data_IF_124697328545
#
_entry.id   IF_124697328545
#
_cell.length_a   1.000
_cell.length_b   1.000
_cell.length_c   1.000
_cell.angle_alpha   90.00
_cell.angle_beta   90.00
_cell.angle_gamma   90.00
#
_symmetry.space_group_name_H-M   'P 1'
#
loop_
_entity.id
_entity.type
_entity.pdbx_description
1 polymer ?
#
# COMPACT_ATOMS: atom_id res chain seq x y z
N UNK A 1 -18.67 24.95 -10.31
CA UNK A 1 -18.42 24.26 -12.09
C UNK A 1 -19.18 23.33 -12.43
N UNK A 2 -19.55 23.44 -13.42
CA UNK A 2 -20.92 22.41 -14.07
C UNK A 2 -20.43 21.87 -14.62
N UNK A 3 -21.08 20.40 -14.14
CA UNK A 3 -20.42 18.73 -14.84
C UNK A 3 -20.88 19.14 -16.73
N UNK A 4 -19.82 18.47 -17.19
CA UNK A 4 -19.97 18.27 -18.66
C UNK A 4 -21.46 17.51 -19.15
N UNK A 5 -22.00 17.23 -19.96
CA UNK A 5 -22.86 16.04 -20.32
C UNK A 5 -22.59 14.62 -20.70
N UNK A 6 -23.30 13.80 -19.82
CA UNK A 6 -23.00 12.06 -20.03
C UNK A 6 -22.71 11.45 -21.03
N UNK A 7 -21.24 12.09 -21.97
CA UNK A 7 -20.38 11.28 -22.95
C UNK A 7 -20.51 9.80 -22.81
N UNK A 8 -20.46 8.95 -23.97
CA UNK A 8 -20.11 7.56 -23.86
C UNK A 8 -19.14 7.41 -21.95
N UNK A 9 -19.41 6.58 -21.48
CA UNK A 9 -18.56 6.42 -20.11
C UNK A 9 -17.02 5.77 -21.02
N UNK A 10 -15.96 6.54 -20.91
CA UNK A 10 -14.41 6.16 -21.13
C UNK A 10 -14.50 5.04 -20.15
N UNK A 11 -13.86 3.76 -21.20
CA UNK A 11 -13.19 2.28 -20.38
C UNK A 11 -12.30 2.90 -19.08
N UNK A 12 -12.75 2.24 -18.26
CA UNK A 12 -12.12 2.90 -16.54
C UNK A 12 -10.23 2.55 -17.02
N UNK A 13 -9.80 1.19 -17.64
CA UNK A 13 -8.67 1.15 -18.45
C UNK A 13 -8.59 1.64 -19.65
N UNK A 14 -6.32 1.69 -20.11
CA UNK A 14 -6.50 2.11 -21.09
C UNK A 14 -6.97 0.31 -22.05
N UNK A 15 -6.84 0.36 -23.36
CA UNK A 15 -7.27 -0.86 -24.29
C UNK A 15 -5.85 -2.11 -24.04
N UNK A 16 -6.09 -2.77 -24.63
CA UNK A 16 -4.55 -3.93 -24.93
C UNK A 16 -4.32 -3.24 -26.10
N UNK A 17 -4.72 -2.59 -27.38
CA UNK A 17 -4.62 -1.96 -28.32
C UNK A 17 -3.88 -0.13 -27.96
N UNK A 18 -4.10 -0.02 -26.72
CA UNK A 18 -3.30 1.42 -26.12
C UNK A 18 -1.66 0.49 -26.05
N UNK A 19 -1.73 -0.12 -25.36
CA UNK A 19 -0.75 -0.97 -24.85
C UNK A 19 0.27 -0.97 -25.83
N UNK A 20 0.00 -1.90 -26.81
CA UNK A 20 0.51 -2.12 -27.66
C UNK A 20 0.92 -1.60 -28.75
N UNK A 21 0.54 0.05 -28.85
CA UNK A 21 0.76 0.92 -29.46
C UNK A 21 2.02 1.91 -28.87
N UNK A 22 1.95 1.26 -27.52
CA UNK A 22 2.81 2.22 -26.63
C UNK A 22 4.34 1.37 -26.68
N UNK A 23 4.16 0.44 -26.48
CA UNK A 23 5.17 -0.78 -26.69
C UNK A 23 5.88 -0.35 -28.12
N UNK A 24 4.94 -0.48 -29.33
CA UNK A 24 5.55 0.12 -30.93
C UNK A 24 6.31 1.25 -30.44
N UNK A 25 5.56 2.30 -29.49
CA UNK A 25 6.21 3.48 -29.81
C UNK A 25 7.47 3.57 -28.70
N UNK A 26 8.00 2.45 -28.19
CA UNK A 26 9.18 2.10 -27.52
C UNK A 26 8.84 1.62 -25.56
N UNK A 27 8.05 2.51 -25.28
CA UNK A 27 7.50 1.88 -23.92
C UNK A 27 8.08 0.39 -23.62
N UNK A 28 8.51 0.61 -22.43
CA UNK A 28 9.19 -1.05 -21.98
C UNK A 28 8.36 -1.08 -20.76
N UNK A 29 8.05 -2.23 -20.08
CA UNK A 29 7.55 -2.33 -18.91
C UNK A 29 8.38 -2.56 -17.89
N UNK A 30 8.11 -1.81 -16.46
CA UNK A 30 9.07 -1.82 -15.35
C UNK A 30 8.73 -3.21 -14.74
N UNK A 31 9.99 -4.12 -14.70
CA UNK A 31 9.79 -5.47 -14.06
C UNK A 31 9.40 -5.41 -12.79
N UNK A 32 8.67 -6.05 -12.13
CA UNK A 32 7.77 -6.76 -10.76
C UNK A 32 9.55 -7.10 -10.10
N UNK A 33 9.27 -6.01 -8.99
CA UNK A 33 10.67 -6.86 -7.50
C UNK A 33 9.61 -7.21 -6.20
N UNK A 34 8.68 -7.23 -6.84
CA UNK A 34 7.71 -6.71 -4.72
C UNK A 34 6.23 -8.14 -5.51
N UNK A 35 6.04 -8.53 -4.17
CA UNK A 35 4.77 -9.84 -4.77
C UNK A 35 4.16 -9.68 -3.49
N UNK A 36 2.72 -9.64 -3.47
CA UNK A 36 1.86 -10.18 -2.10
C UNK A 36 0.80 -11.46 -2.58
N UNK A 37 1.34 -12.09 -1.46
CA UNK A 37 0.82 -13.56 -1.53
C UNK A 37 -0.05 -13.30 -0.65
N UNK A 38 -1.66 -13.48 -1.22
CA UNK A 38 -2.35 -14.23 0.12
C UNK A 38 -2.40 -15.12 0.48
N UNK A 39 -1.61 -15.90 1.50
CA UNK A 39 -1.78 -16.96 1.83
C UNK A 39 -3.33 -17.64 2.71
N UNK A 40 -4.22 -17.13 3.07
CA UNK A 40 -5.35 -16.93 3.89
C UNK A 40 -6.46 -15.49 3.27
N UNK A 41 -7.60 -16.47 2.96
CA UNK A 41 -8.68 -15.35 2.50
C UNK A 41 -9.91 -15.06 3.42
N UNK A 42 -9.41 -15.62 4.47
CA UNK A 42 -10.43 -14.89 5.83
C UNK A 42 -9.78 -14.09 7.00
N UNK A 43 -10.47 -13.60 8.10
CA UNK A 43 -9.97 -12.76 8.99
C UNK A 43 -10.66 -13.00 10.05
N UNK A 44 -10.14 -13.08 11.04
CA UNK A 44 -10.35 -13.18 12.91
C UNK A 44 -11.06 -11.99 13.09
N UNK A 45 -10.57 -10.67 12.40
CA UNK A 45 -11.72 -9.30 12.73
C UNK A 45 -12.38 -8.90 11.83
N UNK A 46 -13.52 -7.91 11.94
CA UNK A 46 -14.33 -7.60 10.99
C UNK A 46 -14.44 -6.17 11.81
N UNK A 47 -12.96 -5.28 10.92
CA UNK A 47 -12.80 -4.16 11.11
C UNK A 47 -13.48 -3.21 9.94
N UNK A 48 -14.73 -2.00 10.49
CA UNK A 48 -15.70 -1.41 9.84
C UNK A 48 -15.17 -0.98 8.24
N UNK A 49 -13.88 -0.80 8.32
CA UNK A 49 -13.24 0.25 7.18
C UNK A 49 -12.27 -0.98 6.32
N UNK A 50 -12.96 -1.98 6.48
CA UNK A 50 -11.89 -3.03 5.78
C UNK A 50 -11.65 -3.38 4.35
N UNK A 51 -11.39 -2.31 3.49
CA UNK A 51 -11.61 -2.78 2.11
C UNK A 51 -11.44 -4.29 1.24
N UNK A 52 -11.00 -4.96 2.34
CA UNK A 52 -10.93 -6.60 1.79
C UNK A 52 -12.84 -7.02 1.95
N UNK A 53 -12.79 -6.60 2.54
CA UNK A 53 -14.48 -7.35 2.84
C UNK A 53 -15.76 -6.36 3.22
N UNK A 54 -15.41 -4.89 3.22
CA UNK A 54 -16.71 -4.16 3.04
C UNK A 54 -16.47 -3.02 2.23
N UNK A 55 -15.81 -3.38 0.63
CA UNK A 55 -15.41 -2.34 -0.11
C UNK A 55 -16.72 -3.31 -1.38
N UNK A 56 -17.16 -2.58 -2.32
CA UNK A 56 -18.19 -3.03 -3.88
C UNK A 56 -17.75 -4.85 -3.83
N UNK A 57 -16.23 -4.79 -4.82
CA UNK A 57 -15.75 -6.13 -4.41
C UNK A 57 -15.75 -7.03 -3.63
N UNK A 58 -16.89 -8.04 -3.47
CA UNK A 58 -17.06 -9.39 -3.01
C UNK A 58 -16.42 -10.44 -2.97
N UNK A 59 -15.47 -10.43 -4.28
CA UNK A 59 -14.87 -11.87 -5.03
C UNK A 59 -14.22 -12.48 -3.64
N UNK A 60 -13.56 -12.06 -3.02
CA UNK A 60 -13.15 -13.05 -1.49
C UNK A 60 -13.79 -13.68 -1.06
N UNK A 61 -15.74 -14.10 -1.14
CA UNK A 61 -15.91 -15.07 -0.82
C UNK A 61 -15.88 -16.58 -1.35
N UNK A 62 -15.50 -16.35 -3.16
CA UNK A 62 -15.31 -17.39 -3.52
C UNK A 62 -14.11 -17.69 -3.71
N UNK A 63 -13.22 -17.39 -2.83
CA UNK A 63 -12.18 -17.72 -2.88
C UNK A 63 -12.06 -18.94 -2.06
N UNK A 64 -10.68 -20.13 -2.28
CA UNK A 64 -10.38 -20.77 -1.33
C UNK A 64 -9.97 -19.84 0.15
N UNK A 65 -10.04 -20.71 1.18
CA UNK A 65 -9.55 -20.41 2.54
C UNK A 65 -7.95 -20.21 2.52
N UNK A 66 -7.13 -21.13 1.90
CA UNK A 66 -5.77 -21.24 2.02
C UNK A 66 -5.84 -21.10 0.49
N UNK A 67 -4.22 -20.62 0.40
CA UNK A 67 -3.40 -21.14 -0.83
C UNK A 67 -2.79 -22.59 -0.80
N UNK A 68 -3.39 -23.44 -1.83
CA UNK A 68 -2.75 -25.08 -1.69
C UNK A 68 -1.33 -25.06 -1.66
N UNK A 69 -0.89 -25.93 -1.89
CA UNK A 69 0.67 -26.31 -1.62
C UNK A 69 0.75 -26.22 -3.24
N UNK A 70 0.12 -27.05 -4.27
CA UNK A 70 0.08 -26.64 -5.79
C UNK A 70 0.55 -25.77 -6.00
N UNK A 71 -1.05 -24.45 -5.96
CA UNK A 71 -0.74 -23.19 -6.59
C UNK A 71 0.47 -22.29 -5.88
N UNK A 72 1.11 -22.59 -4.38
CA UNK A 72 2.44 -22.13 -3.55
C UNK A 72 3.65 -22.22 -4.78
N UNK A 73 3.19 -23.64 -4.86
CA UNK A 73 4.56 -24.13 -6.08
C UNK A 73 4.56 -23.24 -7.68
N UNK A 74 3.71 -23.34 -7.46
CA UNK A 74 3.84 -22.86 -9.15
C UNK A 74 3.37 -21.19 -8.75
N UNK A 75 3.29 -20.65 -7.66
CA UNK A 75 3.76 -18.84 -7.64
C UNK A 75 4.78 -18.71 -7.54
N UNK A 76 5.63 -19.66 -6.36
CA UNK A 76 7.31 -19.42 -6.28
C UNK A 76 7.98 -19.63 -7.91
N UNK A 77 7.61 -20.97 -8.51
CA UNK A 77 8.10 -21.12 -9.64
C UNK A 77 7.94 -19.89 -10.33
N UNK A 78 6.64 -19.43 -10.74
CA UNK A 78 6.70 -17.90 -11.65
C UNK A 78 7.31 -16.89 -11.15
N UNK A 79 7.12 -16.90 -9.75
CA UNK A 79 8.32 -15.46 -9.52
C UNK A 79 9.83 -15.48 -9.50
N UNK A 80 9.91 -16.39 -9.61
CA UNK A 80 11.53 -17.25 -9.88
C UNK A 80 11.96 -17.20 -11.27
N UNK A 81 11.22 -17.20 -12.08
CA UNK A 81 11.10 -16.99 -13.84
C UNK A 81 11.16 -15.67 -13.93
N UNK A 82 10.26 -15.05 -13.39
CA UNK A 82 10.32 -13.43 -13.77
C UNK A 82 11.35 -12.78 -13.49
N UNK A 83 11.78 -12.74 -11.75
CA UNK A 83 13.19 -12.52 -11.47
C UNK A 83 14.35 -12.49 -12.05
N UNK A 84 14.98 -14.18 -12.95
CA UNK A 84 15.92 -14.52 -13.70
C UNK A 84 15.51 -13.72 -14.78
N UNK A 85 14.51 -13.63 -15.74
CA UNK A 85 14.23 -13.32 -17.02
C UNK A 85 14.75 -11.64 -17.26
N UNK A 86 14.33 -11.22 -16.01
CA UNK A 86 14.80 -9.49 -15.67
C UNK A 86 15.96 -9.42 -15.23
N UNK A 87 16.87 -10.27 -14.53
CA UNK A 87 17.98 -9.95 -13.60
C UNK A 87 18.03 -9.28 -12.47
N UNK A 88 16.54 -9.28 -12.11
CA UNK A 88 16.21 -8.89 -10.66
C UNK A 88 16.94 -9.83 -9.36
N UNK A 89 17.93 -8.97 -8.67
CA UNK A 89 18.50 -9.62 -7.91
C UNK A 89 18.31 -9.46 -6.15
N UNK A 90 17.16 -8.90 -6.01
CA UNK A 90 16.41 -8.32 -5.16
C UNK A 90 15.23 -7.97 -4.87
N UNK A 91 14.25 -8.42 -3.98
CA UNK A 91 12.78 -9.16 -4.66
C UNK A 91 12.50 -8.86 -2.81
N UNK A 92 10.83 -8.64 -3.13
CA UNK A 92 10.01 -8.56 -1.51
C UNK A 92 9.12 -9.54 -1.77
N UNK A 93 8.58 -10.57 -0.93
CA UNK A 93 7.24 -10.81 -0.55
C UNK A 93 6.84 -11.15 0.55
N UNK A 94 5.29 -10.01 0.56
CA UNK A 94 4.35 -9.74 1.47
C UNK A 94 3.46 -10.90 1.77
N UNK A 95 3.78 -12.14 2.83
CA UNK A 95 2.24 -12.91 3.23
C UNK A 95 1.66 -11.85 3.65
N UNK A 96 0.58 -11.78 3.20
CA UNK A 96 -0.82 -11.41 3.36
C UNK A 96 -2.26 -11.97 3.14
N UNK A 97 -3.55 -11.50 2.96
CA UNK A 97 -4.45 -11.75 2.79
C UNK A 97 -5.61 -10.99 3.56
N UNK A 98 -6.71 -11.84 4.27
CA UNK A 98 -7.28 -11.25 5.73
C UNK A 98 -6.39 -10.94 6.77
N UNK A 99 -6.26 -12.65 7.27
CA UNK A 99 -4.82 -12.66 8.04
C UNK A 99 -4.26 -13.58 8.06
N UNK A 100 -2.90 -13.14 7.21
CA UNK A 100 -2.19 -14.60 7.04
C UNK A 100 -1.56 -15.84 8.41
N UNK A 101 -1.36 -15.14 9.47
CA UNK A 101 -1.14 -16.25 10.52
C UNK A 101 -2.24 -17.12 10.92
N UNK A 102 -3.59 -17.28 9.87
CA UNK A 102 -4.46 -18.12 10.02
C UNK A 102 -4.25 -19.66 9.53
N UNK A 103 -3.11 -20.14 8.52
CA UNK A 103 -2.31 -20.66 8.13
C UNK A 103 -1.70 -21.75 8.84
N UNK A 104 -1.74 -21.41 10.07
CA UNK A 104 -0.55 -22.20 11.00
C UNK A 104 0.82 -22.20 10.52
N UNK A 105 1.58 -22.91 11.83
CA UNK A 105 2.61 -22.32 11.82
C UNK A 105 3.55 -23.61 10.68
N UNK A 106 2.73 -24.76 10.33
CA UNK A 106 3.92 -25.72 9.15
C UNK A 106 3.56 -25.59 7.87
N UNK A 107 2.00 -24.66 7.68
CA UNK A 107 1.88 -24.26 6.08
C UNK A 107 2.96 -22.62 6.37
N UNK A 108 2.75 -21.87 6.99
CA UNK A 108 3.74 -20.96 7.28
C UNK A 108 4.98 -21.19 6.78
N UNK A 109 5.69 -22.63 7.78
CA UNK A 109 7.41 -23.39 7.16
C UNK A 109 7.04 -23.42 5.95
N UNK A 110 6.21 -24.08 5.26
CA UNK A 110 6.15 -24.76 3.69
C UNK A 110 6.48 -23.42 3.34
N UNK A 111 5.32 -22.93 3.08
CA UNK A 111 5.49 -21.19 2.15
C UNK A 111 7.21 -20.99 2.43
N UNK A 112 7.57 -20.63 2.76
CA UNK A 112 8.80 -19.74 3.05
C UNK A 112 9.72 -20.21 2.42
N UNK A 113 10.03 -21.59 3.09
CA UNK A 113 10.96 -22.72 2.27
C UNK A 113 10.97 -22.90 0.86
N UNK A 114 9.49 -23.16 0.27
CA UNK A 114 8.92 -22.77 -0.93
C UNK A 114 9.32 -21.74 -1.73
N UNK A 115 9.39 -20.48 -0.90
CA UNK A 115 9.32 -19.67 -2.23
C UNK A 115 11.16 -19.28 -2.04
N UNK A 116 11.95 -19.31 -1.02
CA UNK A 116 13.53 -19.24 -0.99
C UNK A 116 14.34 -20.98 -1.36
N UNK A 117 13.46 -21.78 -1.72
CA UNK A 117 13.70 -22.95 -2.74
C UNK A 117 13.90 -22.60 -3.93
N UNK A 118 12.28 -22.21 -4.71
CA UNK A 118 12.45 -21.67 -6.19
C UNK A 118 13.27 -20.39 -6.89
N UNK A 119 13.45 -19.50 -5.69
CA UNK A 119 14.70 -18.28 -5.77
C UNK A 119 15.84 -18.36 -5.86
N UNK A 120 16.12 -19.48 -5.16
CA UNK A 120 17.71 -20.15 -4.97
C UNK A 120 18.40 -18.54 -4.54
N UNK A 121 19.64 -18.92 -4.06
CA UNK A 121 20.76 -17.58 -3.61
C UNK A 121 21.11 -16.60 -4.32
N UNK A 122 20.30 -17.06 -5.99
CA UNK A 122 21.00 -15.67 -7.00
C UNK A 122 20.24 -14.69 -6.33
N UNK A 123 19.16 -14.32 -5.64
CA UNK A 123 18.91 -13.08 -5.59
C UNK A 123 17.98 -13.15 -3.90
N UNK A 124 18.12 -11.97 -3.50
CA UNK A 124 17.98 -11.68 -2.22
C UNK A 124 16.64 -11.83 -1.62
N UNK A 125 16.36 -11.97 -1.31
CA UNK A 125 14.85 -12.19 -1.12
C UNK A 125 14.06 -12.39 0.06
N UNK A 126 13.53 -10.76 0.21
CA UNK A 126 13.15 -10.21 1.69
C UNK A 126 11.55 -10.79 1.90
N UNK A 127 11.56 -11.59 2.94
CA UNK A 127 10.14 -12.29 3.68
C UNK A 127 9.61 -10.89 4.47
N UNK A 128 8.32 -10.41 4.13
CA UNK A 128 7.83 -9.86 5.59
C UNK A 128 6.09 -10.27 5.47
N UNK A 129 5.67 -10.12 6.35
CA UNK A 129 3.92 -10.00 6.99
C UNK A 129 3.46 -9.19 7.33
N UNK A 130 1.99 -8.74 6.68
CA UNK A 130 1.43 -7.99 7.50
C UNK A 130 0.42 -8.55 7.81
N UNK A 131 0.24 -8.27 9.65
CA UNK A 131 -0.82 -8.80 10.63
C UNK A 131 -1.62 -7.92 11.25
N UNK A 132 -2.92 -8.48 11.61
CA UNK A 132 -4.08 -7.67 12.70
C UNK A 132 -2.93 -7.70 13.77
N UNK A 133 -1.72 -8.54 14.61
CA UNK A 133 -1.31 -8.63 15.47
C UNK A 133 -1.62 -10.18 16.64
N UNK A 134 -3.09 -10.52 16.29
CA UNK A 134 -3.82 -11.35 17.25
C UNK A 134 -3.40 -12.19 17.74
N UNK A 135 -2.75 -13.30 16.98
CA UNK A 135 -2.17 -14.47 16.64
C UNK A 135 0.01 -14.08 16.71
N UNK A 136 -0.17 -13.44 17.25
CA UNK A 136 1.62 -13.40 17.61
C UNK A 136 1.73 -13.66 18.97
N UNK A 137 2.29 -14.85 19.04
CA UNK A 137 2.53 -15.79 20.62
C UNK A 137 3.59 -15.74 20.12
N UNK A 138 4.42 -16.20 21.15
CA UNK A 138 5.57 -16.13 21.53
C UNK A 138 6.74 -16.95 20.82
N UNK A 139 6.33 -17.74 20.84
CA UNK A 139 6.59 -19.00 20.12
C UNK A 139 6.21 -19.06 18.81
N UNK A 140 5.28 -18.26 17.92
CA UNK A 140 5.20 -17.67 16.60
C UNK A 140 6.06 -16.53 16.18
N UNK A 141 6.58 -15.65 17.13
CA UNK A 141 7.61 -14.85 16.89
C UNK A 141 9.10 -15.71 16.77
N UNK A 142 9.21 -16.74 17.62
CA UNK A 142 10.43 -17.35 17.60
C UNK A 142 10.39 -17.97 16.00
N UNK A 143 9.39 -18.90 15.60
CA UNK A 143 9.76 -19.40 14.62
C UNK A 143 9.79 -18.32 13.28
N UNK A 144 8.64 -16.95 13.43
CA UNK A 144 9.65 -16.23 12.37
C UNK A 144 10.56 -15.97 12.05
N UNK A 145 10.93 -15.82 13.59
CA UNK A 145 12.65 -15.52 13.48
C UNK A 145 13.37 -16.26 12.81
N UNK A 146 13.59 -17.50 12.86
CA UNK A 146 14.26 -18.60 12.32
C UNK A 146 14.03 -18.73 10.77
N UNK A 147 12.79 -18.32 10.35
CA UNK A 147 12.17 -18.16 9.06
C UNK A 147 12.68 -16.64 8.79
N UNK A 148 13.46 -15.73 9.16
CA UNK A 148 13.72 -14.42 8.65
C UNK A 148 12.78 -13.92 8.04
N UNK A 149 11.41 -13.70 8.84
CA UNK A 149 9.92 -12.95 8.01
C UNK A 149 10.38 -11.86 9.66
N UNK A 150 10.37 -10.70 8.48
CA UNK A 150 9.74 -9.61 9.32
C UNK A 150 8.43 -9.30 9.60
N UNK A 151 8.06 -8.82 10.31
CA UNK A 151 6.27 -8.32 11.10
C UNK A 151 6.57 -6.63 10.88
N UNK A 152 5.48 -6.74 9.87
CA UNK A 152 4.09 -5.63 10.06
C UNK A 152 2.63 -5.53 10.94
N UNK A 153 2.68 -4.33 11.82
CA UNK A 153 1.15 -4.53 12.28
C UNK A 153 0.35 -3.41 12.53
N UNK A 154 -0.74 -4.25 12.02
CA UNK A 154 -1.87 -2.95 12.19
C UNK A 154 -2.23 -2.63 13.18
N UNK A 155 -2.22 -1.21 13.71
CA UNK A 155 -2.89 -0.54 14.82
C UNK A 155 -3.38 0.65 14.25
N UNK A 156 -4.26 0.96 15.10
CA UNK A 156 -4.46 2.52 14.74
C UNK A 156 -4.20 3.67 16.34
N UNK A 157 -3.74 3.49 16.87
CA UNK A 157 -3.04 4.09 17.91
C UNK A 157 -3.66 3.75 18.97
N UNK A 158 -3.92 4.41 20.31
CA UNK A 158 -4.39 4.04 21.75
C UNK A 158 -5.51 3.11 21.61
N UNK A 159 -6.00 2.92 22.89
CA UNK A 159 -7.49 1.60 22.95
C UNK A 159 -8.69 2.61 21.92
N UNK A 160 -8.78 3.71 22.36
CA UNK A 160 -10.66 4.19 22.20
C UNK A 160 -9.87 4.29 20.70
N UNK A 161 -9.00 4.29 19.86
CA UNK A 161 -9.20 4.53 18.48
C UNK A 161 -8.96 3.36 17.88
N UNK A 162 -8.47 2.43 18.37
CA UNK A 162 -8.23 1.35 17.84
C UNK A 162 -9.39 0.68 17.67
N UNK A 163 -9.80 0.26 19.19
CA UNK A 163 -11.47 -0.44 19.51
C UNK A 163 -12.04 0.41 18.74
N UNK A 164 -12.53 1.02 18.45
CA UNK A 164 -13.46 2.14 17.15
C UNK A 164 -13.78 0.87 16.17
N UNK A 165 -12.96 0.84 15.48
CA UNK A 165 -13.02 0.09 14.01
C UNK A 165 -12.11 -1.29 14.03
N UNK A 166 -11.08 -2.04 14.60
CA UNK A 166 -10.95 -3.15 14.69
C UNK A 166 -10.86 -3.96 15.91
N UNK A 167 -12.55 -4.82 15.63
CA UNK A 167 -13.35 -5.56 16.46
C UNK A 167 -13.48 -7.02 15.43
N UNK A 168 -13.41 -7.72 16.65
CA UNK A 168 -13.60 -9.44 16.29
C UNK A 168 -15.49 -9.28 15.75
N UNK A 169 -15.71 -10.36 15.25
CA UNK A 169 -17.08 -10.56 14.96
C UNK A 169 -17.76 -10.57 16.29
N UNK A 170 -17.42 -11.03 17.29
CA UNK A 170 -18.66 -11.12 18.21
C UNK A 170 -18.34 -9.28 18.77
N UNK A 171 -17.78 -8.17 18.25
CA UNK A 171 -17.51 -6.88 18.90
C UNK A 171 -17.15 -6.51 19.98
N UNK A 172 -16.16 -7.27 20.13
CA UNK A 172 -15.05 -7.22 21.21
C UNK A 172 -14.11 -6.40 20.76
N UNK A 173 -13.37 -5.44 21.33
CA UNK A 173 -11.85 -4.50 20.73
C UNK A 173 -10.76 -5.38 20.93
N UNK A 174 -9.88 -5.18 20.20
CA UNK A 174 -8.72 -5.94 19.63
C UNK A 174 -7.46 -6.02 20.65
N UNK A 175 -7.47 -3.84 20.97
CA UNK A 175 -6.14 -3.60 21.06
C UNK A 175 -5.69 -3.95 22.19
N UNK A 176 -5.72 -4.45 23.22
CA UNK A 176 -5.21 -5.25 24.49
C UNK A 176 -4.25 -6.44 24.32
N UNK A 177 -4.77 -7.14 23.08
CA UNK A 177 -4.33 -8.25 22.36
C UNK A 177 -2.98 -7.75 21.32
N UNK A 178 -3.80 -6.76 20.55
CA UNK A 178 -2.30 -6.31 20.08
C UNK A 178 -1.48 -5.25 20.45
N UNK A 179 -1.54 -4.70 21.64
CA UNK A 179 -0.26 -3.65 22.46
C UNK A 179 0.61 -5.31 23.31
N UNK A 180 -0.04 -5.98 23.55
CA UNK A 180 0.24 -7.24 23.97
C UNK A 180 1.52 -7.95 23.24
N UNK A 181 1.24 -8.43 22.05
CA UNK A 181 2.03 -8.74 20.69
C UNK A 181 3.04 -7.61 20.46
N UNK A 182 2.50 -6.48 20.63
CA UNK A 182 3.62 -5.56 20.64
C UNK A 182 4.54 -5.45 21.47
N UNK A 183 4.05 -5.69 23.01
CA UNK A 183 5.42 -5.59 23.26
C UNK A 183 6.18 -6.82 23.58
N UNK A 184 6.08 -8.45 23.17
CA UNK A 184 6.67 -9.12 22.39
C UNK A 184 7.66 -8.78 21.23
N UNK A 185 6.93 -8.01 20.38
CA UNK A 185 7.75 -8.01 19.48
C UNK A 185 8.89 -6.62 19.32
N UNK A 186 8.61 -6.22 20.25
CA UNK A 186 9.28 -4.35 20.83
C UNK A 186 10.63 -5.03 21.04
N UNK A 187 10.50 -5.93 21.81
CA UNK A 187 11.72 -6.24 22.71
C UNK A 187 12.32 -7.61 22.56
N UNK A 188 13.48 -7.65 23.47
CA UNK A 188 14.29 -8.67 23.85
C UNK A 188 14.74 -9.34 22.23
N UNK A 189 14.65 -10.70 22.04
CA UNK A 189 15.54 -11.36 20.70
C UNK A 189 14.19 -11.32 19.50
N UNK A 190 13.04 -10.75 19.56
CA UNK A 190 12.15 -10.76 18.64
C UNK A 190 12.17 -9.13 18.01
N UNK A 191 13.02 -8.13 18.69
CA UNK A 191 13.15 -6.84 18.26
C UNK A 191 13.83 -6.60 16.63
N UNK A 192 14.30 -7.43 16.19
CA UNK A 192 15.12 -7.55 14.79
C UNK A 192 14.16 -8.02 13.47
N UNK A 193 12.92 -8.45 14.06
CA UNK A 193 11.88 -8.74 13.24
C UNK A 193 10.68 -7.71 13.09
N UNK A 194 10.80 -6.97 13.91
CA UNK A 194 10.07 -5.81 13.40
C UNK A 194 9.88 -4.95 12.70
N UNK A 195 9.10 -5.04 11.45
CA UNK A 195 9.28 -3.71 10.32
C UNK A 195 8.58 -3.03 10.27
N UNK A 196 7.36 -2.76 10.76
CA UNK A 196 6.38 -0.99 11.05
C UNK A 196 5.06 -1.52 11.25
N UNK A 197 4.21 -0.56 12.01
CA UNK A 197 2.94 -0.28 12.23
C UNK A 197 2.41 0.52 10.74
N UNK A 198 1.19 0.02 10.51
CA UNK A 198 0.36 0.63 10.10
C UNK A 198 -0.80 1.06 10.14
N UNK A 199 -0.94 2.18 10.20
CA UNK A 199 -2.28 3.26 10.79
C UNK A 199 -3.29 3.54 10.06
N UNK A 200 -4.14 3.36 9.91
CA UNK A 200 -5.28 3.98 9.13
C UNK A 200 -5.91 5.44 9.85
N UNK A 201 -5.74 6.31 9.21
CA UNK A 201 -6.23 7.77 9.35
C UNK A 201 -7.58 7.84 10.09
N UNK A 202 -8.31 8.22 11.60
CA UNK A 202 -9.55 8.42 11.87
C UNK A 202 -9.50 9.96 12.03
N UNK A 203 -10.11 10.76 11.46
CA UNK A 203 -10.04 12.59 11.51
C UNK A 203 -10.87 12.51 13.06
N UNK A 204 -11.31 11.35 13.82
CA UNK A 204 -11.97 11.87 15.13
C UNK A 204 -10.78 11.96 16.15
N UNK A 205 -9.65 11.27 15.75
CA UNK A 205 -8.59 11.06 16.48
C UNK A 205 -7.56 12.14 16.48
N UNK A 206 -7.04 12.61 17.39
CA UNK A 206 -5.93 13.37 18.02
C UNK A 206 -4.44 13.28 16.87
N UNK A 207 -4.16 13.72 16.12
CA UNK A 207 -2.68 13.30 15.45
C UNK A 207 -1.88 13.40 16.21
N UNK A 208 -1.55 13.77 16.89
CA UNK A 208 -0.58 13.57 18.09
C UNK A 208 -0.14 13.25 18.71
N UNK A 209 -1.47 12.74 19.55
CA UNK A 209 -1.64 11.70 20.63
C UNK A 209 -1.61 10.12 19.40
N UNK A 210 -2.19 10.08 18.49
CA UNK A 210 -1.94 8.89 17.71
C UNK A 210 -0.91 8.38 17.36
N UNK A 211 0.11 9.49 17.28
CA UNK A 211 1.77 9.27 16.83
C UNK A 211 2.50 8.84 17.58
N UNK A 212 2.39 9.39 19.29
CA UNK A 212 2.73 9.22 20.48
C UNK A 212 2.32 8.06 20.52
N UNK A 213 1.27 7.27 20.83
CA UNK A 213 0.64 5.99 20.78
C UNK A 213 1.50 4.95 20.18
N UNK A 214 1.75 5.23 19.03
CA UNK A 214 2.41 4.28 17.93
C UNK A 214 3.64 4.22 18.52
N UNK A 215 4.39 4.95 19.03
CA UNK A 215 5.80 5.37 19.47
C UNK A 215 5.72 4.53 20.62
N UNK A 216 5.27 3.95 20.98
CA UNK A 216 5.66 3.55 22.60
C UNK A 216 5.91 2.47 22.39
N UNK A 217 6.63 1.63 21.55
CA UNK A 217 6.87 0.79 21.30
C UNK A 217 8.38 0.80 20.33
N UNK A 218 8.27 2.12 19.64
CA UNK A 218 9.91 2.44 19.14
C UNK A 218 9.44 1.68 17.46
N UNK A 219 8.62 1.78 17.46
CA UNK A 219 9.02 0.83 15.93
C UNK A 219 9.87 1.41 14.80
N UNK A 220 10.44 0.60 14.04
CA UNK A 220 11.33 1.07 12.93
C UNK A 220 10.91 1.98 12.15
N UNK A 221 9.60 1.85 11.74
CA UNK A 221 8.48 2.46 10.91
C UNK A 221 6.98 2.72 10.95
N UNK A 222 6.88 3.67 10.52
CA UNK A 222 5.01 3.95 10.83
C UNK A 222 4.65 4.34 9.30
N UNK A 223 3.30 3.83 9.26
CA UNK A 223 3.08 4.21 7.62
C UNK A 223 1.42 4.76 8.17
N UNK A 224 1.47 5.73 7.96
CA UNK A 224 -0.15 6.27 7.85
C UNK A 224 -0.86 6.10 6.71
N UNK A 225 -1.84 5.83 7.16
CA UNK A 225 -2.83 5.11 5.52
C UNK A 225 -4.17 6.45 5.17
N UNK A 226 -4.12 7.05 4.40
CA UNK A 226 -5.51 7.15 4.03
C UNK A 226 -6.77 6.79 4.07
N UNK A 227 -7.72 6.73 4.53
CA UNK A 227 -9.06 5.83 4.52
C UNK A 227 -9.48 5.45 2.96
N UNK A 228 -9.43 4.49 2.36
CA UNK A 228 -9.75 4.31 1.11
C UNK A 228 -11.33 4.54 0.55
N UNK A 229 -11.27 5.31 -0.31
CA UNK A 229 -12.22 5.86 -1.32
C UNK A 229 -11.78 6.25 -2.54
N UNK A 230 -13.27 6.77 -3.13
CA UNK A 230 -12.82 7.77 -4.73
C UNK A 230 -14.02 8.32 -4.74
N UNK A 231 -13.78 9.37 -6.09
CA UNK A 231 -15.65 10.26 -6.43
C UNK A 231 -16.92 9.78 -5.72
N UNK A 232 -16.99 8.12 -6.31
CA UNK A 232 -18.26 7.74 -6.00
C UNK A 232 -18.17 7.60 -4.30
N UNK A 233 -17.21 6.77 -3.47
CA UNK A 233 -17.61 6.56 -2.60
C UNK A 233 -16.32 7.34 -1.73
N UNK A 234 -16.75 8.59 -1.21
CA UNK A 234 -15.89 10.02 -0.90
C UNK A 234 -15.14 9.14 1.06
N UNK A 235 -14.38 9.06 1.03
CA UNK A 235 -13.66 9.17 1.99
C UNK A 235 -14.29 9.50 3.61
N UNK A 236 -14.51 8.87 4.65
CA UNK A 236 -15.58 10.20 5.99
C UNK A 236 -14.16 11.38 6.08
N UNK A 237 -15.15 12.60 5.96
CA UNK A 237 -14.84 14.05 6.10
C UNK A 237 -14.14 15.05 5.14
N UNK A 238 -13.40 14.08 4.07
CA UNK A 238 -13.38 14.61 2.49
C UNK A 238 -14.28 15.40 2.39
N UNK A 239 -13.83 16.54 1.91
CA UNK A 239 -14.79 17.87 1.49
C UNK A 239 -14.65 17.85 -0.17
N UNK A 240 -15.49 17.41 -1.05
CA UNK A 240 -15.32 17.39 -2.30
C UNK A 240 -14.98 19.05 -3.28
N UNK A 241 -16.18 19.66 -2.11
CA UNK A 241 -15.74 21.21 -2.32
C UNK A 241 -14.25 21.56 -3.05
N UNK A 242 -13.17 21.13 -2.27
CA UNK A 242 -11.56 21.40 -1.92
C UNK A 242 -11.98 22.57 -0.79
N UNK A 243 -12.62 23.33 -0.12
CA UNK A 243 -12.59 24.11 0.89
C UNK A 243 -11.89 24.06 1.78
N UNK A 244 -12.06 22.54 2.54
CA UNK A 244 -11.48 22.21 3.97
C UNK A 244 -10.50 21.68 3.24
N UNK A 245 -9.35 20.89 4.37
CA UNK A 245 -8.42 19.72 3.65
C UNK A 245 -8.19 18.83 5.28
N UNK A 246 -9.05 18.66 5.69
CA UNK A 246 -8.68 17.67 7.35
C UNK A 246 -7.98 16.97 7.07
N UNK A 247 -7.53 16.37 5.94
CA UNK A 247 -6.09 15.20 6.29
C UNK A 247 -4.81 15.82 6.17
N UNK A 248 -4.90 16.99 5.24
CA UNK A 248 -3.51 17.76 5.45
C UNK A 248 -3.59 18.48 6.63
N UNK A 249 -4.47 18.84 7.50
CA UNK A 249 -4.27 19.28 9.00
C UNK A 249 -4.00 18.22 9.66
N UNK A 250 -4.73 16.88 9.40
CA UNK A 250 -4.08 15.84 10.76
C UNK A 250 -2.63 15.59 10.18
N UNK A 251 -2.25 15.10 9.23
CA UNK A 251 -1.02 14.82 8.29
C UNK A 251 0.08 15.83 9.17
N UNK A 252 -0.08 17.49 8.81
CA UNK A 252 0.22 18.37 9.10
C UNK A 252 0.53 18.19 10.93
N UNK A 253 -0.07 18.18 11.49
CA UNK A 253 0.38 17.97 13.15
C UNK A 253 1.36 16.91 13.14
N UNK A 254 1.04 15.61 12.48
CA UNK A 254 2.17 14.42 13.05
C UNK A 254 3.34 14.96 11.82
N UNK A 255 3.43 15.81 10.69
CA UNK A 255 4.53 16.33 10.18
C UNK A 255 5.44 17.24 10.94
N UNK A 256 4.91 18.07 12.10
CA UNK A 256 5.36 19.06 12.53
C UNK A 256 6.09 18.45 13.96
N UNK A 257 5.41 17.18 14.88
CA UNK A 257 5.65 16.60 15.98
C UNK A 257 6.82 15.84 15.54
N UNK A 258 6.70 14.90 14.36
CA UNK A 258 7.53 14.20 14.02
C UNK A 258 9.19 14.42 13.12
N UNK A 259 8.80 15.57 12.46
CA UNK A 259 10.14 16.55 11.91
C UNK A 259 10.92 17.31 12.75
N UNK A 260 9.97 18.20 13.66
CA UNK A 260 10.44 18.89 15.11
C UNK A 260 11.37 18.25 15.53
N UNK A 261 11.43 16.63 15.86
CA UNK A 261 11.95 15.68 16.74
C UNK A 261 13.72 16.28 16.91
N UNK A 262 14.47 16.58 17.89
CA UNK A 262 15.62 16.27 18.24
C UNK A 262 16.52 15.09 17.19
N UNK A 263 16.18 13.80 17.32
CA UNK A 263 16.08 13.06 16.95
C UNK A 263 15.45 12.02 15.84
N UNK A 264 15.83 11.25 15.66
CA UNK A 264 14.95 10.47 14.52
C UNK A 264 13.96 8.95 14.95
N UNK A 265 13.22 9.70 15.72
CA UNK A 265 12.27 8.33 16.45
C UNK A 265 11.58 7.21 15.71
N UNK A 266 11.11 7.69 14.71
CA UNK A 266 11.10 6.34 13.55
C UNK A 266 10.97 6.67 11.96
N UNK A 267 10.63 6.46 11.07
CA UNK A 267 10.54 6.13 10.21
C UNK A 267 8.97 6.55 9.46
N UNK A 268 8.52 7.98 9.29
CA UNK A 268 7.03 7.84 8.87
C UNK A 268 6.94 7.95 7.33
N UNK A 269 6.28 6.37 6.73
CA UNK A 269 6.52 6.24 5.31
C UNK A 269 6.43 7.10 4.52
N UNK A 270 5.01 8.02 4.01
CA UNK A 270 4.22 8.56 3.45
C UNK A 270 5.13 10.29 3.52
N UNK A 271 5.47 10.34 4.47
CA UNK A 271 6.69 11.71 4.88
C UNK A 271 8.39 11.66 4.42
N UNK A 272 8.53 10.70 4.78
CA UNK A 272 9.94 10.58 4.54
C UNK A 272 9.98 10.80 2.62
N UNK A 273 8.60 9.55 2.18
CA UNK A 273 8.61 9.73 0.37
C UNK A 273 8.43 11.28 0.10
N UNK A 274 7.55 11.87 0.61
CA UNK A 274 7.30 13.38 0.27
C UNK A 274 8.49 14.25 0.66
N UNK A 275 9.13 14.07 1.12
CA UNK A 275 10.47 14.54 1.81
C UNK A 275 11.25 14.58 0.50
N UNK A 276 11.76 12.86 0.47
CA UNK A 276 12.31 12.54 -0.99
C UNK A 276 12.12 12.97 -2.32
N UNK A 277 10.74 13.31 -2.45
CA UNK A 277 10.37 13.91 -3.88
C UNK A 277 10.62 15.64 -3.83
N UNK A 278 10.17 16.30 -2.80
CA UNK A 278 10.54 17.49 -3.05
C UNK A 278 12.40 17.75 -2.53
N UNK A 279 13.18 16.84 -2.44
CA UNK A 279 14.74 16.69 -2.73
C UNK A 279 14.77 16.16 -3.81
N UNK A 280 14.41 15.97 -4.61
CA UNK A 280 14.44 15.03 -6.04
C UNK A 280 14.84 13.60 -6.03
N UNK A 281 14.60 13.24 -5.17
CA UNK A 281 14.65 11.63 -5.17
C UNK A 281 13.23 11.24 -6.04
N UNK A 282 13.39 9.89 -6.21
CA UNK A 282 12.45 8.84 -7.05
C UNK A 282 12.15 7.75 -5.71
N UNK A 283 11.51 7.70 -5.08
CA UNK A 283 10.93 7.09 -3.97
C UNK A 283 10.12 5.72 -4.52
N UNK A 284 9.71 4.31 -4.04
CA UNK A 284 9.17 3.53 -4.28
C UNK A 284 7.83 3.42 -3.97
N UNK A 285 7.03 4.25 -4.20
CA UNK A 285 5.74 4.44 -3.49
C UNK A 285 4.83 4.63 -4.98
N UNK A 286 3.32 4.35 -4.69
CA UNK A 286 2.45 4.62 -5.56
C UNK A 286 1.51 5.40 -4.87
N UNK A 287 1.68 5.74 -3.69
CA UNK A 287 0.59 6.97 -2.90
C UNK A 287 1.26 8.27 -3.38
N UNK A 288 2.31 8.59 -3.65
CA UNK A 288 2.87 9.89 -4.21
C UNK A 288 3.84 9.88 -4.92
N UNK A 289 3.42 10.61 -6.24
CA UNK A 289 5.02 10.99 -7.25
C UNK A 289 4.69 9.76 -8.53
N UNK A 290 5.36 9.86 -9.13
CA UNK A 290 5.05 9.17 -10.43
C UNK A 290 5.58 7.76 -11.22
N UNK A 291 6.48 7.01 -9.49
CA UNK A 291 6.96 5.85 -9.68
C UNK A 291 5.93 5.04 -10.40
N UNK A 292 6.55 4.00 -11.29
CA UNK A 292 5.63 2.94 -11.97
C UNK A 292 5.27 1.96 -10.91
N UNK A 293 4.51 1.35 -10.69
CA UNK A 293 4.06 0.11 -9.84
C UNK A 293 4.73 -1.27 -10.29
N UNK A 294 5.47 -1.83 -9.33
CA UNK A 294 6.25 -3.03 -9.49
C UNK A 294 6.22 -4.20 -8.28
N UNK A 295 4.83 -4.08 -8.12
CA UNK A 295 4.57 -5.27 -7.38
C UNK A 295 2.85 -5.72 -7.65
N UNK A 296 2.89 -7.19 -7.93
CA UNK A 296 1.46 -7.66 -8.01
C UNK A 296 1.04 -8.65 -7.09
N UNK A 297 -0.30 -8.85 -7.09
CA UNK A 297 -0.72 -9.57 -5.85
C UNK A 297 -1.37 -10.86 -6.29
N UNK A 298 -0.98 -12.62 -5.74
CA UNK A 298 -1.56 -13.26 -5.98
C UNK A 298 -2.31 -13.90 -5.02
N UNK A 299 -3.53 -13.96 -5.25
CA UNK A 299 -4.86 -14.54 -4.41
C UNK A 299 -4.91 -16.16 -4.06
N UNK A 300 -5.43 -16.69 -3.17
CA UNK A 300 -5.28 -17.85 -2.55
C UNK A 300 -5.76 -18.87 -3.54
N UNK A 301 -6.06 -18.46 -4.67
CA UNK A 301 -6.72 -19.74 -5.94
C UNK A 301 -5.46 -19.50 -7.02
N UNK A 302 -4.73 -18.88 -6.87
CA UNK A 302 -3.71 -18.64 -7.75
C UNK A 302 -4.06 -17.29 -8.81
N UNK A 303 -5.08 -16.81 -8.75
CA UNK A 303 -5.60 -15.47 -9.37
C UNK A 303 -4.43 -14.27 -9.31
N UNK A 304 -3.95 -13.62 -10.03
CA UNK A 304 -3.05 -12.50 -10.17
C UNK A 304 -4.42 -11.16 -10.38
N UNK A 305 -3.91 -10.19 -9.56
CA UNK A 305 -4.69 -9.11 -9.24
C UNK A 305 -3.71 -7.94 -9.33
N UNK A 306 -4.06 -6.75 -9.55
CA UNK A 306 -3.05 -5.53 -9.68
C UNK A 306 -2.95 -5.08 -8.41
N UNK A 307 -4.22 -5.07 -7.44
CA UNK A 307 -3.47 -4.29 -6.22
C UNK A 307 -5.55 -4.44 -5.42
N UNK A 308 -5.33 -4.47 -3.79
CA UNK A 308 -6.96 -4.75 -3.36
C UNK A 308 -7.47 -3.75 -3.07
N UNK A 309 -6.31 -2.60 -3.33
CA UNK A 309 -7.55 -1.13 -2.92
C UNK A 309 -8.35 -0.62 -4.04
N UNK A 310 -8.29 -1.32 -5.61
CA UNK A 310 -8.76 -1.53 -6.66
C UNK A 310 -10.31 -1.74 -6.28
N UNK A 311 -10.46 -3.11 -5.06
CA UNK A 311 -11.75 -3.04 -4.95
C UNK A 311 -12.88 -2.32 -4.36
N UNK A 312 -11.97 -0.90 -3.65
CA UNK A 312 -12.60 0.13 -3.46
C UNK A 312 -13.90 0.74 -4.75
N UNK A 313 -13.06 1.02 -6.40
CA UNK A 313 -13.54 1.67 -7.05
C UNK A 313 -15.11 0.53 -7.53
N UNK A 314 -14.89 -0.46 -7.54
CA UNK A 314 -15.80 -1.50 -8.42
C UNK A 314 -15.68 -3.08 -9.01
N UNK A 315 -17.18 -3.71 -9.00
CA UNK A 315 -16.48 -5.11 -8.49
C UNK A 315 -15.66 -5.46 -9.58
N UNK A 316 -14.72 -6.36 -9.44
CA UNK A 316 -13.89 -7.07 -10.65
C UNK A 316 -12.59 -5.75 -10.39
N UNK A 317 -12.60 -4.87 -10.37
CA UNK A 317 -11.56 -3.39 -10.89
C UNK A 317 -10.20 -4.02 -10.42
N UNK A 318 -9.96 -4.82 -9.78
CA UNK A 318 -8.10 -5.68 -9.37
C UNK A 318 -8.29 -7.12 -10.30
N UNK A 319 -9.05 -6.96 -10.97
CA UNK A 319 -9.10 -8.34 -11.26
C UNK A 319 -8.21 -8.26 -12.57
N UNK A 320 -7.54 -9.28 -12.74
CA UNK A 320 -6.51 -9.49 -14.52
C UNK A 320 -7.64 -10.29 -15.78
N UNK A 321 -8.06 -11.43 -14.97
CA UNK A 321 -7.92 -12.49 -15.85
C UNK A 321 -7.14 -13.36 -15.82
N UNK A 322 -6.05 -13.30 -15.63
CA UNK A 322 -4.77 -14.38 -15.20
C UNK A 322 -4.68 -15.03 -14.56
N UNK A 323 -4.11 -15.95 -13.87
CA UNK A 323 -3.59 -16.95 -13.07
C UNK A 323 -1.83 -17.36 -12.95
N UNK A 324 -1.50 -17.69 -12.04
CA UNK A 324 0.03 -18.64 -12.16
C UNK A 324 0.06 -19.58 -13.20
N UNK A 325 -1.29 -20.29 -13.13
CA UNK A 325 -1.10 -21.60 -13.23
C UNK A 325 -1.11 -21.77 -14.96
N UNK A 326 -1.53 -20.96 -15.65
CA UNK A 326 -1.24 -20.70 -16.97
C UNK A 326 -0.42 -19.37 -17.50
N UNK A 327 -0.47 -18.50 -16.61
CA UNK A 327 0.23 -17.36 -16.88
C UNK A 327 1.60 -16.58 -16.24
N UNK A 328 2.52 -15.98 -16.93
CA UNK A 328 3.24 -15.39 -16.33
C UNK A 328 3.24 -14.14 -15.69
N UNK A 329 3.98 -13.10 -15.30
CA UNK A 329 4.15 -12.12 -14.21
C UNK A 329 4.05 -11.02 -15.72
N UNK A 330 5.23 -11.97 -16.78
CA UNK A 330 4.99 -10.87 -17.97
C UNK A 330 4.06 -10.63 -18.85
N UNK A 331 2.81 -12.08 -18.64
CA UNK A 331 1.34 -11.32 -19.44
C UNK A 331 0.85 -10.28 -18.32
N UNK A 332 1.25 -10.24 -16.85
CA UNK A 332 0.66 -9.43 -16.28
C UNK A 332 0.87 -7.85 -16.38
N UNK A 333 2.14 -8.22 -16.68
CA UNK A 333 2.49 -6.23 -17.02
C UNK A 333 2.46 -5.71 -18.23
N UNK A 334 1.68 -6.66 -18.81
CA UNK A 334 1.22 -6.18 -20.13
C UNK A 334 -0.44 -5.81 -20.48
N UNK A 335 -1.36 -6.84 -18.85
CA UNK A 335 -2.48 -5.87 -18.61
C UNK A 335 -2.25 -4.38 -18.63
N UNK A 336 -3.50 -4.11 -18.89
CA UNK A 336 -3.58 -2.48 -19.37
C UNK A 336 -4.08 -1.65 -17.86
N UNK A 337 -4.52 -2.22 -17.00
CA UNK A 337 -4.32 -1.89 -15.51
C UNK A 337 -3.34 -1.79 -15.08
N UNK A 338 -2.21 -2.81 -15.16
CA UNK A 338 -0.72 -2.39 -14.68
C UNK A 338 -0.09 -1.81 -15.51
N UNK A 339 -0.41 -1.71 -17.26
CA UNK A 339 0.74 -0.67 -17.74
C UNK A 339 0.17 0.48 -17.63
N UNK A 340 -0.87 1.01 -17.18
CA UNK A 340 -1.44 2.49 -16.87
C UNK A 340 -0.68 3.04 -15.89
N UNK A 341 -0.68 1.98 -14.42
CA UNK A 341 0.19 2.73 -13.32
C UNK A 341 1.60 2.39 -13.83
N UNK A 342 2.05 1.92 -14.75
CA UNK A 342 3.82 2.40 -14.76
C UNK A 342 3.57 3.27 -16.07
N UNK A 343 2.74 4.28 -16.84
CA UNK A 343 3.02 5.30 -17.50
C UNK A 343 3.55 6.42 -17.23
N UNK A 344 3.83 6.67 -15.78
CA UNK A 344 4.18 8.36 -14.89
C UNK A 344 3.27 8.95 -15.07
N UNK A 345 3.43 10.42 -16.05
CA UNK A 345 3.19 11.53 -16.62
C UNK A 345 1.65 11.14 -17.16
N UNK A 346 1.87 10.33 -18.37
CA UNK A 346 1.24 9.84 -19.68
C UNK A 346 -0.25 9.22 -18.93
N UNK A 347 -0.09 8.58 -17.50
CA UNK A 347 -1.43 8.08 -16.87
C UNK A 347 -2.28 9.45 -16.32
N UNK A 348 -1.75 10.71 -16.43
CA UNK A 348 -2.63 11.58 -15.20
C UNK A 348 -3.62 12.12 -16.41
N UNK A 349 -4.29 12.57 -15.63
CA UNK A 349 -5.38 13.66 -16.04
C UNK A 349 -5.13 14.72 -16.69
N UNK A 350 -5.69 15.51 -17.57
CA UNK A 350 -5.44 17.24 -17.88
C UNK A 350 -5.53 17.73 -16.50
N UNK A 351 -6.40 17.81 -15.40
CA UNK A 351 -6.22 18.73 -14.64
C UNK A 351 -4.92 18.19 -13.92
N UNK A 352 -4.39 17.15 -13.55
CA UNK A 352 -2.95 16.96 -12.93
C UNK A 352 -2.27 17.10 -13.93
N UNK A 353 -1.68 16.99 -15.17
CA UNK A 353 -0.89 17.92 -16.06
C UNK A 353 -0.68 18.75 -16.14
N UNK A 354 -1.96 19.97 -15.46
CA UNK A 354 -1.88 21.28 -15.71
C UNK A 354 -1.25 22.06 -14.40
N UNK A 355 -1.23 20.64 -13.07
CA UNK A 355 -0.85 21.33 -11.80
C UNK A 355 0.66 21.21 -11.60
N UNK A 356 1.15 22.29 -10.63
CA UNK A 356 2.72 22.42 -10.62
C UNK A 356 3.27 21.30 -9.63
N UNK A 357 2.15 20.39 -8.64
CA UNK A 357 2.52 19.71 -8.15
C UNK A 357 2.51 18.41 -8.58
N UNK A 358 2.36 18.46 -10.35
CA UNK A 358 2.05 16.86 -10.79
C UNK A 358 3.38 16.07 -10.77
N UNK A 359 4.29 16.42 -10.41
CA UNK A 359 5.37 15.67 -10.14
C UNK A 359 5.40 15.02 -8.87
N UNK A 360 5.36 15.63 -7.71
CA UNK A 360 5.21 15.54 -6.57
C UNK A 360 4.06 14.66 -5.94
N UNK A 361 3.34 14.97 -6.49
CA UNK A 361 1.66 14.46 -5.92
C UNK A 361 1.49 13.01 -6.92
N UNK A 362 1.41 13.02 -8.19
CA UNK A 362 1.61 12.11 -9.25
C UNK A 362 -0.31 11.65 -9.22
N UNK A 363 -0.68 12.55 -8.75
CA UNK A 363 -2.40 12.26 -8.87
C UNK A 363 -2.86 11.70 -7.45
N UNK A 364 -1.82 10.97 -6.86
CA UNK A 364 -2.47 10.04 -5.31
C UNK A 364 -2.85 8.98 -6.04
N UNK A 365 -2.85 8.15 -4.80
CA UNK A 365 -3.23 6.71 -5.35
C UNK A 365 -4.40 6.34 -5.82
N UNK A 366 -3.67 5.10 -6.48
CA UNK A 366 -4.40 5.22 -8.11
C UNK A 366 -6.10 5.12 -7.69
N UNK A 367 -6.47 4.57 -6.82
CA UNK A 367 -7.76 3.90 -6.25
C UNK A 367 -8.62 4.70 -6.00
N UNK A 368 -8.02 6.30 -5.74
CA UNK A 368 -8.41 7.52 -4.95
C UNK A 368 -9.25 8.44 -6.18
N UNK A 369 -8.91 7.98 -7.24
CA UNK A 369 -8.99 8.39 -8.63
C UNK A 369 -10.47 8.05 -9.32
N UNK A 370 -10.89 7.40 -8.68
CA UNK A 370 -12.14 6.62 -9.55
C UNK A 370 -13.13 7.39 -9.76
N UNK A 371 -13.90 7.39 -10.80
CA UNK A 371 -15.23 7.87 -10.90
C UNK A 371 -15.73 7.23 -11.79
N UNK A 372 -17.32 7.28 -12.09
CA UNK A 372 -17.94 5.82 -12.83
C UNK A 372 -17.89 6.57 -14.32
N UNK A 373 -18.07 8.26 -14.28
CA UNK A 373 -18.13 8.38 -16.11
C UNK A 373 -17.13 8.79 -16.47
N UNK A 374 -16.07 8.36 -15.47
CA UNK A 374 -14.43 9.03 -16.30
C UNK A 374 -13.45 8.04 -15.87
N UNK A 375 -13.68 6.57 -15.27
CA UNK A 375 -12.92 6.08 -14.96
C UNK A 375 -11.26 6.53 -13.97
N UNK A 376 -10.88 6.35 -14.23
CA UNK A 376 -9.29 6.58 -13.23
C UNK A 376 -8.59 7.88 -13.72
N UNK A 377 -9.44 8.79 -14.61
CA UNK A 377 -8.82 9.90 -15.30
C UNK A 377 -8.57 10.69 -14.81
N UNK A 378 -9.06 11.43 -13.18
CA UNK A 378 -9.17 11.98 -12.56
C UNK A 378 -8.25 12.63 -11.66
N UNK A 379 -8.41 13.49 -10.91
CA UNK A 379 -7.12 13.54 -9.69
C UNK A 379 -7.51 12.82 -8.51
N UNK A 380 -7.22 12.30 -7.43
CA UNK A 380 -7.50 11.72 -6.55
C UNK A 380 -8.91 12.77 -5.77
N UNK A 381 -9.23 12.09 -4.91
CA UNK A 381 -10.41 12.46 -4.05
C UNK A 381 -10.05 13.32 -3.36
N UNK A 382 -8.49 12.82 -3.04
CA UNK A 382 -7.72 14.04 -1.52
C UNK A 382 -6.77 14.91 -2.35
N UNK A 383 -7.02 15.45 -3.54
CA UNK A 383 -6.50 16.35 -4.27
C UNK A 383 -6.19 17.93 -3.42
N UNK A 384 -7.16 18.00 -3.04
CA UNK A 384 -7.43 19.95 -1.94
C UNK A 384 -6.17 19.40 -0.61
N UNK A 385 -6.62 18.08 -0.14
CA UNK A 385 -5.60 17.54 1.06
C UNK A 385 -3.88 17.36 0.62
N UNK A 386 -4.10 16.62 -0.60
CA UNK A 386 -2.31 16.37 -0.97
C UNK A 386 -2.07 17.86 -1.22
N UNK A 387 -2.57 18.67 -2.28
CA UNK A 387 -2.28 20.29 -2.48
C UNK A 387 -1.27 20.78 -1.48
N UNK A 388 -2.36 20.85 -0.24
CA UNK A 388 -2.53 21.44 0.69
C UNK A 388 -1.07 21.12 1.85
N UNK A 389 -1.13 19.50 1.89
CA UNK A 389 -0.03 18.70 2.88
C UNK A 389 1.78 19.37 2.15
N UNK A 390 1.46 19.02 0.90
CA UNK A 390 2.78 19.24 0.27
C UNK A 390 3.35 20.75 -0.47
N UNK A 391 2.28 21.59 -0.06
CA UNK A 391 2.72 23.17 0.00
C UNK A 391 3.17 23.64 1.74
N UNK A 392 2.57 23.25 2.65
CA UNK A 392 3.29 23.54 3.97
C UNK A 392 4.39 22.31 3.99
N UNK A 393 4.15 21.21 3.50
CA UNK A 393 5.91 20.58 4.10
C UNK A 393 6.81 21.36 2.98
N UNK A 394 6.65 21.79 1.80
CA UNK A 394 7.82 22.20 1.14
C UNK A 394 8.58 24.02 1.49
N UNK A 395 6.93 24.63 1.82
CA UNK A 395 7.44 25.90 2.34
C UNK A 395 8.35 25.41 3.95
N UNK A 396 7.87 24.79 4.72
CA UNK A 396 8.79 24.28 5.93
C UNK A 396 9.95 23.75 5.38
N UNK A 397 10.25 22.78 4.95
CA UNK A 397 11.49 22.18 4.37
C UNK A 397 12.02 24.19 3.78
N UNK A 398 11.57 24.33 2.49
CA UNK A 398 12.26 25.42 2.16
C UNK A 398 12.93 26.47 3.22
N UNK A 399 12.49 26.66 4.42
CA UNK A 399 12.34 28.03 5.29
C UNK A 399 13.81 27.61 6.43
N UNK A 400 13.80 25.79 6.45
CA UNK A 400 14.77 25.29 7.05
C UNK A 400 16.65 25.07 6.13
N UNK A 401 16.37 24.57 5.22
CA UNK A 401 16.91 25.08 4.42
C UNK A 401 18.02 26.08 3.65
N UNK A 402 16.97 26.99 3.78
CA UNK A 402 17.56 28.48 3.58
C UNK A 402 17.94 29.39 4.86
N UNK A 403 17.56 28.73 5.94
CA UNK A 403 18.28 29.42 7.19
C UNK A 403 19.91 28.96 7.18
N UNK A 404 20.32 27.62 6.41
CA UNK A 404 21.42 26.82 6.20
C UNK A 404 22.05 27.61 5.24
N UNK A 405 21.72 27.96 4.55
CA UNK A 405 22.30 28.56 2.79
C UNK A 405 22.25 27.73 1.73
N UNK A 406 21.23 26.26 1.88
CA UNK A 406 21.02 25.43 1.01
C UNK A 406 19.61 26.07 0.22
N UNK A 407 19.86 26.00 -1.23
CA UNK A 407 18.42 26.55 -2.01
C UNK A 407 17.75 25.10 -1.82
N UNK A 408 16.69 24.37 -2.09
CA UNK A 408 15.86 23.40 -2.91
C UNK A 408 15.71 22.97 -3.94
N UNK A 409 16.01 22.00 -4.64
CA UNK A 409 16.36 21.44 -5.62
C UNK A 409 15.70 22.26 -6.73
N UNK A 410 16.10 22.58 -8.08
CA UNK A 410 14.84 22.99 -8.83
C UNK A 410 14.45 21.76 -9.77
N UNK A 411 13.59 21.41 -9.56
CA UNK A 411 12.33 20.18 -9.82
C UNK A 411 11.36 20.25 -9.09
N UNK A 412 11.31 20.95 -7.53
CA UNK A 412 10.64 20.47 -6.64
C UNK A 412 9.16 21.46 -6.72
N UNK A 413 9.20 22.34 -8.10
CA UNK A 413 8.16 23.20 -8.25
C UNK A 413 7.23 22.49 -9.45
#
# INVERSE_FOLDING_TARGET
MSRPPLGRAEPPWPTIADVAARRAAGWRPTPLDSFVLKVHSRCDLACDYCYMYRSHDQSWRAQPRTMTPVTLARTAERIAEHLTTHGVTEAGVVLHGGEPLLIGDEALTRTVRTLRAAVGAGVRLHLSLQTNGLRLTEQRLDLLGELGVTVGVSTDGGRAAHDRHRRGADGRGSHARVEAALGRLASGRHRPLFGALLCTIDLRNDPVRTYEALLTHSPPAVDFLLPLGNWQTPPPGVDPSGRRTPYADWLWAVFERWYGARTKETSVRLLDNLLALLLGATPRTEALGLSPVRYAVVDTDGSLTQDDTLRTAYDGAARTGLDVHRHSFDALLLHPGIAARQWGTAALSATCLACPLHRVCGGGHYATRYDRATGFANPSVYCADLTELIGRVRRRVAADLGAHGAPLPSGAA
#
